data_IF_374248914616
#
_entry.id   IF_374248914616
#
_cell.length_a   1.000
_cell.length_b   1.000
_cell.length_c   1.000
_cell.angle_alpha   90.00
_cell.angle_beta   90.00
_cell.angle_gamma   90.00
#
_symmetry.space_group_name_H-M   'P 1'
#
loop_
_entity.id
_entity.type
_entity.pdbx_description
1 polymer ?
#
# COMPACT_ATOMS: atom_id res chain seq x y z
N UNK A 1 17.12 70.30 -42.99
CA UNK A 1 16.72 69.08 -42.94
C UNK A 1 16.13 69.00 -41.20
N UNK A 2 15.08 68.62 -41.47
CA UNK A 2 14.13 68.39 -40.34
C UNK A 2 14.00 67.14 -40.17
N UNK A 3 14.56 66.91 -38.91
CA UNK A 3 14.55 65.67 -38.25
C UNK A 3 13.38 64.84 -38.14
N UNK A 4 12.67 64.68 -38.21
CA UNK A 4 11.58 63.81 -37.97
C UNK A 4 11.48 63.01 -36.43
N UNK A 5 11.38 63.38 -35.63
CA UNK A 5 11.26 62.88 -34.28
C UNK A 5 9.87 61.45 -33.92
N UNK A 6 10.39 60.47 -34.30
CA UNK A 6 9.38 59.49 -34.26
C UNK A 6 8.78 59.38 -32.51
N UNK A 7 7.41 59.54 -32.25
CA UNK A 7 7.27 59.61 -31.43
C UNK A 7 6.95 58.28 -30.73
N UNK A 8 7.71 57.87 -29.61
CA UNK A 8 7.86 56.31 -29.15
C UNK A 8 6.50 56.25 -28.92
N UNK A 9 5.18 55.11 -29.14
CA UNK A 9 4.30 55.08 -28.76
C UNK A 9 4.77 54.58 -27.40
N UNK A 10 3.92 55.47 -26.42
CA UNK A 10 3.69 55.22 -24.74
C UNK A 10 2.90 53.21 -24.79
N UNK A 11 3.97 52.76 -24.13
CA UNK A 11 2.93 51.39 -24.31
C UNK A 11 2.15 51.19 -22.45
N UNK A 12 0.25 51.25 -23.17
CA UNK A 12 -0.35 51.24 -21.63
C UNK A 12 0.55 50.61 -20.79
N UNK A 13 1.03 50.62 -19.65
CA UNK A 13 0.71 49.49 -18.23
C UNK A 13 0.24 49.47 -17.71
N UNK A 14 -1.21 50.18 -17.86
CA UNK A 14 -2.43 49.40 -17.62
C UNK A 14 -2.70 47.91 -18.13
N UNK A 15 -2.90 48.22 -19.82
CA UNK A 15 -3.02 46.48 -19.95
C UNK A 15 -2.01 45.52 -20.04
N UNK A 16 -0.57 45.94 -20.22
CA UNK A 16 0.05 44.89 -19.62
C UNK A 16 0.48 44.66 -18.27
N UNK A 17 -0.25 45.04 -17.15
CA UNK A 17 -0.89 44.66 -15.75
C UNK A 17 -2.02 43.48 -16.00
N UNK A 18 -2.90 43.93 -16.89
CA UNK A 18 -4.16 43.13 -17.13
C UNK A 18 -3.50 41.68 -17.42
N UNK A 19 -2.64 41.77 -18.55
CA UNK A 19 -2.39 40.30 -19.10
C UNK A 19 -1.41 39.52 -18.48
N UNK A 20 -0.51 40.39 -17.81
CA UNK A 20 0.42 39.75 -16.46
C UNK A 20 -0.43 38.96 -15.54
N UNK A 21 -1.62 39.50 -15.34
CA UNK A 21 -2.59 39.10 -13.94
C UNK A 21 -3.13 38.30 -14.64
N UNK A 22 -3.77 37.93 -15.84
CA UNK A 22 -4.28 36.97 -16.54
C UNK A 22 -3.42 35.96 -16.56
N UNK A 23 -2.44 35.95 -17.29
CA UNK A 23 -1.45 34.40 -17.09
C UNK A 23 -0.96 34.27 -15.54
N UNK A 24 -0.84 35.11 -14.81
CA UNK A 24 -1.35 34.45 -13.15
C UNK A 24 -1.69 33.83 -12.88
N UNK A 25 -3.36 34.35 -12.91
CA UNK A 25 -4.23 33.60 -12.72
C UNK A 25 -4.19 32.19 -13.83
N UNK A 26 -3.73 32.11 -14.83
CA UNK A 26 -4.12 31.35 -15.55
C UNK A 26 -2.67 30.22 -15.31
N UNK A 27 -1.33 30.35 -14.36
CA UNK A 27 -0.92 29.47 -14.79
C UNK A 27 -1.21 29.12 -13.16
N UNK A 28 -1.27 29.67 -12.77
CA UNK A 28 -2.25 29.50 -11.16
C UNK A 28 -3.42 28.40 -11.23
N UNK A 29 -4.07 28.13 -11.79
CA UNK A 29 -5.41 27.45 -12.15
C UNK A 29 -4.63 26.34 -12.86
N UNK A 30 -3.85 26.23 -14.31
CA UNK A 30 -3.63 25.69 -14.69
C UNK A 30 -2.15 24.43 -13.46
N UNK A 31 -1.66 24.95 -13.14
CA UNK A 31 -0.89 24.42 -12.03
C UNK A 31 -1.05 23.70 -10.97
N UNK A 32 -3.13 23.52 -10.84
CA UNK A 32 -2.65 22.86 -9.90
C UNK A 32 -2.84 21.36 -10.40
N UNK A 33 -1.84 21.17 -9.71
CA UNK A 33 -1.14 19.57 -9.63
C UNK A 33 -2.42 18.47 -8.93
N UNK A 34 -2.88 17.96 -10.02
CA UNK A 34 -3.68 16.68 -9.07
C UNK A 34 -2.77 16.07 -8.22
N UNK A 35 -3.06 16.27 -6.78
CA UNK A 35 -2.20 15.48 -5.92
C UNK A 35 -2.73 13.66 -6.08
N UNK A 36 -1.58 12.93 -7.20
CA UNK A 36 -1.81 11.55 -7.34
C UNK A 36 -2.14 10.78 -6.34
N UNK A 37 -3.66 10.80 -5.80
CA UNK A 37 -3.88 10.16 -4.45
C UNK A 37 -3.71 8.56 -4.99
N UNK A 38 -2.76 8.31 -4.79
CA UNK A 38 -2.19 6.50 -5.31
C UNK A 38 -1.87 6.02 -4.27
N UNK A 39 -1.78 4.76 -4.16
CA UNK A 39 -1.20 3.67 -3.39
C UNK A 39 0.12 4.01 -3.19
N UNK A 40 0.70 4.76 -2.64
CA UNK A 40 2.69 4.47 -2.54
C UNK A 40 2.72 2.90 -1.93
N UNK A 41 3.54 2.43 -2.53
CA UNK A 41 4.32 1.00 -2.21
C UNK A 41 5.65 1.06 -2.25
N UNK A 42 6.43 0.31 -1.55
CA UNK A 42 7.86 0.67 -1.30
C UNK A 42 8.24 -0.95 -2.29
N UNK A 43 8.66 -0.68 -3.48
CA UNK A 43 8.94 -2.25 -3.83
C UNK A 43 10.21 -2.63 -2.95
N UNK A 44 10.22 -3.61 -2.92
CA UNK A 44 11.16 -5.21 -2.24
C UNK A 44 12.73 -4.54 -2.82
N UNK A 45 13.51 -4.27 -2.05
CA UNK A 45 15.24 -4.05 -2.72
C UNK A 45 15.62 -5.38 -3.87
N UNK A 46 15.47 -5.38 -4.90
CA UNK A 46 15.84 -6.22 -5.39
C UNK A 46 16.92 -7.34 -4.77
N UNK A 47 16.77 -8.73 -5.02
CA UNK A 47 17.90 -9.69 -4.31
C UNK A 47 18.81 -9.67 -4.97
N UNK A 48 20.06 -9.57 -3.94
CA UNK A 48 21.53 -9.61 -4.42
C UNK A 48 21.37 -11.01 -5.29
N UNK A 49 22.53 -10.67 -6.55
CA UNK A 49 22.59 -11.94 -7.00
C UNK A 49 23.72 -13.09 -6.41
N UNK A 50 24.06 -12.47 -5.13
CA UNK A 50 24.60 -13.82 -4.34
C UNK A 50 24.16 -13.98 -3.04
N UNK A 51 23.17 -13.67 -2.75
CA UNK A 51 22.40 -14.02 -1.53
C UNK A 51 21.87 -15.69 -1.76
N UNK A 52 22.46 -16.65 -1.61
CA UNK A 52 21.05 -17.31 -1.64
C UNK A 52 20.23 -17.55 -1.06
N UNK A 53 19.48 -17.63 -1.57
CA UNK A 53 18.00 -17.61 -1.19
C UNK A 53 17.68 -18.79 -0.19
N UNK A 54 17.98 -18.15 1.31
CA UNK A 54 17.41 -18.53 2.14
C UNK A 54 15.45 -19.31 2.04
N UNK A 55 14.92 -20.40 1.38
CA UNK A 55 14.13 -20.72 1.04
C UNK A 55 13.20 -20.21 2.81
N UNK A 56 12.66 -18.91 2.58
CA UNK A 56 12.06 -18.60 4.17
C UNK A 56 10.71 -19.55 3.74
N UNK A 57 10.65 -20.44 4.28
CA UNK A 57 9.18 -21.55 4.35
C UNK A 57 8.53 -20.68 5.48
N UNK A 58 7.76 -20.38 4.49
CA UNK A 58 6.86 -19.17 5.18
C UNK A 58 5.59 -20.27 6.55
N UNK A 59 5.63 -20.28 7.65
CA UNK A 59 4.68 -21.41 7.90
C UNK A 59 3.54 -20.81 7.57
N UNK A 60 2.60 -21.95 6.79
CA UNK A 60 1.36 -21.79 6.48
C UNK A 60 0.42 -21.25 7.42
N UNK A 61 0.51 -21.01 8.73
CA UNK A 61 -0.47 -20.42 9.66
C UNK A 61 -0.18 -18.94 9.64
N UNK A 62 1.09 -18.42 9.39
CA UNK A 62 1.86 -17.59 9.03
C UNK A 62 0.76 -16.49 7.58
N UNK A 63 1.00 -17.09 7.13
CA UNK A 63 0.02 -16.71 5.53
C UNK A 63 -1.28 -16.52 5.25
N UNK A 64 -1.67 -15.90 4.99
CA UNK A 64 -3.14 -15.57 4.36
C UNK A 64 -3.32 -15.23 3.08
N UNK A 65 -3.85 -16.67 2.38
CA UNK A 65 -4.04 -16.24 0.94
C UNK A 65 -5.56 -15.15 0.71
N UNK A 66 -5.18 -14.23 0.12
CA UNK A 66 -6.37 -13.87 -0.40
C UNK A 66 -6.65 -13.52 -1.95
N UNK A 67 -7.79 -14.16 -2.45
CA UNK A 67 -7.87 -14.60 -3.51
C UNK A 67 -8.97 -13.73 -4.23
N UNK A 68 -9.03 -13.27 -5.63
CA UNK A 68 -9.94 -12.12 -6.01
C UNK A 68 -9.96 -12.70 -7.24
N UNK A 69 -11.13 -13.20 -7.87
CA UNK A 69 -11.55 -13.95 -9.10
C UNK A 69 -12.04 -12.97 -10.06
N UNK A 70 -11.77 -13.86 -11.19
CA UNK A 70 -12.52 -12.78 -12.67
C UNK A 70 -14.17 -12.16 -12.18
N UNK A 71 -14.86 -12.95 -11.30
CA UNK A 71 -16.35 -12.86 -11.57
C UNK A 71 -16.08 -11.77 -10.11
N UNK A 72 -15.25 -11.38 -9.10
CA UNK A 72 -14.75 -9.93 -8.40
C UNK A 72 -15.28 -10.81 -7.24
N UNK A 73 -15.16 -12.30 -6.91
CA UNK A 73 -15.40 -12.84 -5.44
C UNK A 73 -14.07 -12.88 -5.03
N UNK A 74 -13.92 -12.70 -3.66
CA UNK A 74 -13.22 -12.31 -2.77
C UNK A 74 -13.18 -13.38 -1.66
N UNK A 75 -12.17 -14.23 -1.82
CA UNK A 75 -12.10 -15.31 -1.15
C UNK A 75 -10.30 -14.80 -0.17
N UNK A 76 -11.23 -14.99 1.39
CA UNK A 76 -9.57 -15.20 1.83
C UNK A 76 -9.41 -16.43 3.10
N UNK A 77 -8.33 -16.85 3.30
CA UNK A 77 -8.02 -18.13 4.25
C UNK A 77 -8.85 -19.59 3.76
N UNK A 78 -9.35 -19.58 2.40
CA UNK A 78 -10.29 -20.49 1.43
C UNK A 78 -11.60 -20.42 1.80
N UNK A 79 -11.86 -18.75 2.86
CA UNK A 79 -13.64 -18.92 2.56
C UNK A 79 -13.78 -17.62 1.70
N UNK A 80 -15.14 -17.82 1.32
CA UNK A 80 -15.24 -16.84 0.28
C UNK A 80 -16.36 -15.88 1.33
N UNK A 81 -15.89 -14.49 1.26
CA UNK A 81 -16.45 -13.25 2.03
C UNK A 81 -16.52 -11.82 1.10
N UNK A 82 -17.26 -11.10 1.78
CA UNK A 82 -17.37 -9.76 1.17
C UNK A 82 -16.17 -8.58 1.40
N UNK A 83 -15.77 -7.78 0.64
CA UNK A 83 -15.12 -6.57 0.57
C UNK A 83 -15.20 -6.05 2.15
N UNK A 84 -15.95 -6.11 2.98
CA UNK A 84 -16.09 -5.28 4.12
C UNK A 84 -15.73 -6.27 5.38
N UNK A 85 -16.01 -7.49 5.21
CA UNK A 85 -15.59 -8.56 6.24
C UNK A 85 -13.94 -8.91 6.16
N UNK A 86 -13.59 -8.58 4.92
CA UNK A 86 -12.27 -9.02 4.69
C UNK A 86 -11.20 -7.94 5.64
N UNK A 87 -11.88 -6.90 5.78
CA UNK A 87 -10.79 -5.75 6.28
C UNK A 87 -11.23 -6.49 8.08
N UNK A 88 -11.87 -7.13 8.84
CA UNK A 88 -12.28 -7.67 9.71
C UNK A 88 -11.18 -9.03 10.19
N UNK A 89 -11.49 -9.90 9.06
CA UNK A 89 -10.50 -11.16 9.14
C UNK A 89 -9.07 -10.65 9.05
N UNK A 90 -8.67 -9.53 7.94
CA UNK A 90 -7.32 -9.39 7.73
C UNK A 90 -7.05 -9.10 9.30
N UNK A 91 -7.47 -7.80 10.02
CA UNK A 91 -7.20 -7.66 11.86
C UNK A 91 -7.04 -8.53 12.34
N UNK A 92 -8.25 -9.86 12.55
CA UNK A 92 -7.92 -10.64 13.34
C UNK A 92 -6.71 -11.49 12.94
N UNK A 93 -6.26 -11.63 11.97
CA UNK A 93 -4.97 -12.49 11.44
C UNK A 93 -3.72 -11.58 12.22
N UNK A 94 -3.56 -10.38 11.61
CA UNK A 94 -2.97 -9.53 12.18
C UNK A 94 -2.12 -9.66 13.69
N UNK A 95 -3.72 -9.23 14.07
CA UNK A 95 -3.79 -9.49 15.86
C UNK A 95 -3.04 -10.42 16.39
N UNK A 96 -4.23 -11.76 16.04
CA UNK A 96 -4.22 -12.75 16.66
C UNK A 96 -4.31 -12.62 18.04
N UNK A 97 -5.22 -12.38 18.31
CA UNK A 97 -5.62 -11.94 20.24
C UNK A 97 -5.91 -13.00 20.58
N UNK A 98 -6.39 -13.94 20.55
CA UNK A 98 -6.57 -15.54 21.64
C UNK A 98 -5.56 -16.29 21.60
N UNK A 99 -4.16 -15.37 20.94
CA UNK A 99 -3.10 -17.00 20.58
C UNK A 99 -3.36 -18.20 19.43
N UNK A 100 -4.16 -18.26 18.37
CA UNK A 100 -4.67 -19.40 17.93
C UNK A 100 -3.65 -20.12 17.42
N UNK A 101 -3.69 -21.11 17.25
CA UNK A 101 -2.50 -21.89 16.95
C UNK A 101 -2.83 -21.79 14.71
N UNK A 102 -3.96 -21.75 14.69
CA UNK A 102 -3.90 -21.49 13.12
C UNK A 102 -3.73 -20.34 12.66
N UNK A 103 -3.66 -19.35 13.70
CA UNK A 103 -3.14 -17.31 13.35
C UNK A 103 -1.62 -17.38 13.45
N UNK A 104 -1.29 -16.19 12.67
CA UNK A 104 0.16 -16.09 12.91
C UNK A 104 0.79 -15.62 14.14
N UNK A 105 1.84 -16.57 14.10
CA UNK A 105 3.33 -16.90 15.22
C UNK A 105 3.48 -14.90 15.23
N UNK A 106 3.59 -14.73 16.70
CA UNK A 106 4.46 -13.51 16.90
C UNK A 106 6.03 -13.38 17.27
N UNK A 107 6.16 -12.20 17.45
CA UNK A 107 8.18 -12.57 17.86
C UNK A 107 8.01 -11.42 18.90
N UNK A 108 8.54 -11.47 19.95
CA UNK A 108 8.36 -10.34 21.01
C UNK A 108 9.90 -9.80 20.32
N UNK A 109 9.80 -8.23 19.78
CA UNK A 109 10.97 -7.17 19.63
C UNK A 109 10.92 -6.16 20.64
N UNK A 110 12.38 -5.53 20.80
CA UNK A 110 11.99 -4.58 22.12
C UNK A 110 12.44 -3.16 20.62
N UNK A 111 11.97 -2.71 21.36
CA UNK A 111 12.30 -1.01 20.62
C UNK A 111 12.42 -0.17 21.55
N UNK A 112 13.22 1.21 21.41
CA UNK A 112 13.82 2.18 22.02
C UNK A 112 12.93 3.30 21.32
N UNK A 113 12.35 4.36 22.68
CA UNK A 113 11.31 5.15 22.72
C UNK A 113 12.38 6.25 22.70
N UNK A 114 11.68 7.66 22.44
CA UNK A 114 12.55 8.36 22.09
C UNK A 114 12.56 9.29 23.55
N UNK A 115 11.73 9.11 24.77
CA UNK A 115 12.22 9.34 25.78
C UNK A 115 13.04 8.09 26.75
N UNK A 116 14.42 7.21 25.85
CA UNK A 116 14.80 6.21 26.26
C UNK A 116 14.53 5.07 27.15
N UNK A 117 12.93 5.13 26.93
CA UNK A 117 12.42 3.74 27.32
C UNK A 117 12.48 2.90 26.48
N UNK A 118 12.26 1.35 26.92
CA UNK A 118 12.41 0.18 26.28
C UNK A 118 11.00 -0.04 26.16
N UNK A 119 10.49 -0.81 25.14
CA UNK A 119 9.01 -1.08 24.67
C UNK A 119 8.87 -2.55 23.98
N UNK A 120 8.98 -3.43 24.52
CA UNK A 120 8.29 -4.53 23.86
C UNK A 120 7.27 -5.12 23.74
N UNK A 121 7.29 -5.77 22.25
CA UNK A 121 5.65 -5.39 21.64
C UNK A 121 5.80 -7.40 20.64
N UNK A 122 4.82 -7.80 20.94
CA UNK A 122 4.78 -9.04 19.83
C UNK A 122 4.28 -8.73 18.68
N UNK A 123 5.53 -8.40 17.91
CA UNK A 123 5.32 -8.31 15.87
C UNK A 123 4.55 -9.83 15.49
N UNK A 124 3.59 -9.61 14.48
CA UNK A 124 3.28 -10.52 13.70
C UNK A 124 4.02 -11.08 12.93
N UNK A 125 3.74 -11.64 12.77
CA UNK A 125 5.14 -12.67 11.46
C UNK A 125 4.12 -13.02 10.29
N UNK A 126 3.06 -12.38 10.52
CA UNK A 126 1.79 -13.14 9.35
C UNK A 126 2.26 -11.96 8.14
N UNK A 127 1.67 -12.76 7.22
CA UNK A 127 2.12 -12.26 5.79
C UNK A 127 0.69 -12.53 4.74
N UNK A 128 -0.01 -11.21 4.51
CA UNK A 128 -1.27 -11.39 3.75
C UNK A 128 -0.70 -11.21 2.21
N UNK A 129 -1.16 -12.63 1.62
CA UNK A 129 -0.48 -12.90 0.34
C UNK A 129 -1.62 -12.20 -0.75
N UNK A 130 -2.06 -11.46 -1.43
CA UNK A 130 -3.19 -11.47 -2.38
C UNK A 130 -2.63 -11.31 -3.94
N UNK A 131 -3.35 -12.76 -4.35
CA UNK A 131 -3.58 -13.18 -5.74
C UNK A 131 -4.85 -12.59 -6.47
N UNK A 132 -4.95 -12.18 -7.85
CA UNK A 132 -5.66 -12.32 -8.59
C UNK A 132 -5.92 -12.85 -9.55
N UNK A 133 -7.20 -12.84 -10.48
CA UNK A 133 -7.37 -13.76 -11.81
C UNK A 133 -6.63 -12.78 -13.06
N UNK A 134 -6.59 -12.95 -13.91
CA UNK A 134 -6.11 -12.23 -15.28
C UNK A 134 -7.31 -11.20 -15.61
N UNK A 135 -8.59 -11.74 -15.56
CA UNK A 135 -10.20 -10.89 -15.15
C UNK A 135 -10.70 -9.94 -14.63
N UNK A 136 -9.62 -10.26 -12.90
CA UNK A 136 -9.79 -9.12 -12.05
C UNK A 136 -10.33 -7.61 -12.45
N UNK A 137 -11.64 -7.08 -12.53
CA UNK A 137 -11.38 -6.15 -12.72
C UNK A 137 -10.29 -4.71 -11.63
N UNK A 138 -9.96 -3.87 -12.71
CA UNK A 138 -8.88 -2.93 -11.48
C UNK A 138 -9.91 -2.48 -10.32
N UNK A 139 -10.98 -1.97 -10.21
CA UNK A 139 -11.38 -1.37 -9.33
C UNK A 139 -11.84 -2.21 -8.01
N UNK A 140 -12.05 -3.30 -8.56
CA UNK A 140 -12.16 -4.62 -7.17
C UNK A 140 -10.91 -4.93 -6.47
N UNK A 141 -9.55 -5.17 -7.40
CA UNK A 141 -8.13 -4.96 -7.17
C UNK A 141 -7.64 -3.62 -6.04
N UNK A 142 -7.88 -2.71 -6.92
CA UNK A 142 -7.95 -1.66 -5.74
C UNK A 142 -8.53 -1.24 -4.07
N UNK A 143 -10.25 -2.02 -4.59
CA UNK A 143 -11.13 -2.11 -3.43
C UNK A 143 -10.49 -2.88 -2.12
N UNK A 144 -9.41 -4.16 -2.78
CA UNK A 144 -9.31 -4.79 -1.43
C UNK A 144 -8.01 -4.78 -1.04
N UNK A 145 -6.90 -3.37 -1.88
CA UNK A 145 -6.14 -3.26 -1.54
C UNK A 145 -6.14 -2.26 -0.36
N UNK A 146 -6.98 -1.30 -0.52
CA UNK A 146 -7.73 -0.03 0.33
C UNK A 146 -8.01 -1.05 2.22
N UNK A 147 -8.75 -1.77 1.71
CA UNK A 147 -9.60 -2.59 2.59
C UNK A 147 -8.60 -3.04 3.33
N UNK A 148 -7.33 -4.24 3.05
CA UNK A 148 -6.44 -4.51 3.97
C UNK A 148 -5.58 -3.34 4.28
N UNK A 149 -4.99 -2.48 3.57
CA UNK A 149 -4.44 -1.63 4.63
C UNK A 149 -4.78 -0.86 5.32
N UNK A 150 -6.41 -0.27 5.32
CA UNK A 150 -6.89 0.05 6.24
C UNK A 150 -7.08 -0.93 7.44
N UNK A 151 -7.15 -2.28 7.50
CA UNK A 151 -7.00 -3.27 8.55
C UNK A 151 -5.38 -2.91 9.10
N UNK A 152 -4.55 -2.75 8.65
CA UNK A 152 -2.91 -2.28 9.23
C UNK A 152 -2.92 -0.90 10.09
N UNK A 153 -4.14 0.01 9.55
CA UNK A 153 -4.12 1.21 9.54
C UNK A 153 -4.70 1.30 10.98
N UNK A 154 -5.94 0.57 11.11
CA UNK A 154 -6.48 0.21 12.14
C UNK A 154 -5.89 -0.06 13.51
N UNK A 155 -5.30 -1.30 12.91
CA UNK A 155 -4.44 -2.01 14.18
C UNK A 155 -3.25 -1.08 14.56
N UNK A 156 -2.68 -0.15 13.69
CA UNK A 156 -1.85 0.88 14.06
C UNK A 156 -2.42 1.77 15.03
N UNK A 157 -3.74 2.46 15.04
CA UNK A 157 -4.22 3.40 15.46
C UNK A 157 -4.59 2.31 17.07
N UNK A 158 -4.85 1.72 17.08
CA UNK A 158 -5.44 0.66 18.39
C UNK A 158 -4.19 0.56 19.01
N UNK A 159 -2.66 0.16 18.76
CA UNK A 159 -1.67 0.17 19.17
C UNK A 159 -1.05 1.54 19.72
N UNK A 160 -1.06 2.49 18.54
CA UNK A 160 -0.91 3.99 19.58
C UNK A 160 -1.96 4.51 20.26
N UNK A 161 -3.11 4.49 20.18
CA UNK A 161 -4.02 4.73 21.12
C UNK A 161 -3.60 3.89 22.87
N UNK A 162 -3.58 2.45 22.59
CA UNK A 162 -3.08 1.82 23.58
C UNK A 162 -1.33 2.59 24.34
N UNK A 163 -0.68 2.84 23.61
CA UNK A 163 0.31 2.83 23.82
C UNK A 163 1.02 4.35 23.97
N UNK A 164 0.72 5.24 23.56
CA UNK A 164 0.67 6.31 23.57
C UNK A 164 -0.67 7.34 23.94
N UNK A 165 -1.97 6.87 23.65
CA UNK A 165 -2.77 7.66 24.03
C UNK A 165 -3.23 8.79 22.87
N UNK A 166 -2.51 8.55 21.77
CA UNK A 166 -3.03 9.43 20.97
C UNK A 166 -2.95 8.21 19.46
N UNK A 167 -3.86 9.11 18.22
CA UNK A 167 -3.96 8.28 17.40
C UNK A 167 -2.87 8.17 16.28
N UNK A 168 -2.49 7.51 15.63
CA UNK A 168 -1.23 6.97 14.40
C UNK A 168 -0.66 8.61 13.73
N UNK A 169 -1.66 9.20 13.28
CA UNK A 169 -1.78 10.21 12.69
C UNK A 169 -1.40 11.48 13.25
N UNK A 170 -1.65 11.52 14.80
CA UNK A 170 -0.97 12.75 15.65
C UNK A 170 0.42 12.25 16.13
N UNK A 171 1.27 11.06 15.83
CA UNK A 171 2.41 10.89 16.88
C UNK A 171 3.36 11.54 16.04
N UNK A 172 4.47 11.53 16.81
CA UNK A 172 5.56 12.88 16.29
C UNK A 172 6.24 11.31 15.48
N UNK A 173 7.37 11.82 14.90
CA UNK A 173 8.13 11.35 13.39
C UNK A 173 8.26 9.75 14.02
N UNK A 174 9.43 10.22 15.54
CA UNK A 174 9.93 9.25 15.70
C UNK A 174 9.19 8.00 16.18
N UNK A 175 8.03 8.32 16.65
CA UNK A 175 6.91 7.31 17.29
C UNK A 175 6.44 6.43 16.24
N UNK A 176 5.93 7.09 15.05
CA UNK A 176 5.11 6.97 13.93
C UNK A 176 6.45 5.79 13.16
N UNK A 177 7.74 5.93 12.97
CA UNK A 177 8.46 4.96 12.56
C UNK A 177 8.53 3.86 13.84
N UNK A 178 8.75 3.80 14.56
CA UNK A 178 8.54 3.00 15.75
C UNK A 178 7.48 2.14 15.54
N UNK A 179 6.39 2.92 15.31
CA UNK A 179 5.02 2.04 15.64
C UNK A 179 5.23 1.08 13.98
N UNK A 180 5.36 1.93 13.31
CA UNK A 180 5.48 1.36 12.01
C UNK A 180 6.41 -0.22 11.58
N UNK A 181 7.58 0.36 12.32
CA UNK A 181 8.36 -1.13 12.36
C UNK A 181 7.93 -2.50 13.88
N UNK A 182 6.73 -2.06 14.75
CA UNK A 182 6.03 -2.81 15.47
C UNK A 182 4.79 -3.33 14.77
N UNK A 183 4.03 -2.34 13.68
CA UNK A 183 3.31 -3.26 12.72
C UNK A 183 3.26 -2.93 11.41
N UNK A 184 4.30 -3.78 10.75
CA UNK A 184 4.97 -3.37 9.35
C UNK A 184 3.33 -4.41 8.18
N UNK A 185 3.46 -2.85 7.60
CA UNK A 185 2.68 -3.34 6.00
C UNK A 185 3.33 -4.50 5.42
N UNK A 186 3.00 -5.98 6.12
CA UNK A 186 3.05 -7.25 5.59
C UNK A 186 1.79 -7.99 4.23
N UNK A 187 2.17 -7.10 3.07
CA UNK A 187 0.78 -7.30 1.86
C UNK A 187 2.00 -7.85 0.73
N UNK A 188 2.43 -9.55 0.29
CA UNK A 188 2.83 -9.60 -0.89
C UNK A 188 1.66 -9.37 -1.89
N UNK A 189 2.32 -9.16 -3.02
CA UNK A 189 1.28 -9.60 -4.76
C UNK A 189 1.87 -10.81 -5.37
N UNK A 190 1.52 -11.97 -5.23
CA UNK A 190 1.50 -13.06 -6.07
C UNK A 190 0.97 -12.55 -7.78
N UNK A 191 2.11 -13.82 -8.88
CA UNK A 191 1.30 -13.35 -10.27
C UNK A 191 0.04 -13.80 -10.24
N UNK A 192 -0.54 -12.91 -11.34
CA UNK A 192 -2.16 -13.65 -11.83
C UNK A 192 -1.86 -14.45 -12.04
N UNK A 193 -2.77 -15.66 -11.98
CA UNK A 193 -3.21 -17.18 -11.97
C UNK A 193 -4.55 -16.88 -13.20
N UNK A 194 -4.35 -17.67 -13.84
CA UNK A 194 -5.55 -18.37 -15.30
C UNK A 194 -6.04 -19.19 -14.27
N UNK A 195 -7.33 -19.13 -13.67
CA UNK A 195 -7.95 -19.69 -13.08
C UNK A 195 -8.97 -20.36 -14.39
N UNK A 196 -8.38 -21.01 -15.02
CA UNK A 196 -9.41 -21.46 -16.38
C UNK A 196 -8.93 -22.24 -17.64
N UNK A 197 -7.10 -21.46 -17.36
CA UNK A 197 -6.56 -22.70 -18.43
C UNK A 197 -6.16 -23.64 -18.40
N UNK A 198 -7.13 -24.40 -18.61
CA UNK A 198 -7.16 -25.91 -18.58
C UNK A 198 -4.83 -26.09 -19.70
N UNK A 199 -4.44 -26.56 -18.67
CA UNK A 199 -2.81 -27.06 -19.16
C UNK A 199 -2.89 -28.16 -20.06
N UNK A 200 -3.24 -28.12 -21.20
CA UNK A 200 -3.35 -29.08 -22.60
C UNK A 200 -1.58 -29.26 -22.37
N UNK A 201 -0.81 -30.20 -21.41
CA UNK A 201 0.18 -31.21 -21.40
C UNK A 201 0.22 -31.98 -23.05
N UNK A 202 0.54 -31.67 -24.19
CA UNK A 202 0.74 -32.30 -25.21
C UNK A 202 1.66 -33.66 -24.86
N UNK A 203 0.91 -34.56 -24.54
CA UNK A 203 1.48 -35.93 -24.44
C UNK A 203 2.01 -36.19 -26.13
N UNK A 204 3.13 -35.93 -26.48
CA UNK A 204 3.80 -36.26 -27.25
C UNK A 204 3.93 -38.01 -27.21
N UNK A 205 3.20 -38.36 -28.19
CA UNK A 205 3.01 -40.14 -28.29
C UNK A 205 4.43 -40.41 -28.48
N UNK A 206 5.44 -41.20 -28.37
CA UNK A 206 6.69 -41.56 -29.06
C UNK A 206 6.28 -42.59 -30.01
N UNK A 207 6.44 -41.97 -31.57
CA UNK A 207 6.54 -42.57 -32.56
C UNK A 207 7.63 -44.02 -32.68
N UNK A 208 7.45 -44.86 -32.78
CA UNK A 208 8.01 -45.83 -33.16
C UNK A 208 8.79 -46.41 -34.35
#
# INVERSE_FOLDING_TARGET
MATDKRKIQEINAGSMADIAFLLLIFFLVATTMNTDTGLTRVLPPMPDPNQKQEDVKVKERNLLLVFVSKGNNIMAGGQQMDIHQLKDKAKEFILNPMEDENLPEKEVKEFELPDGSKWNYPVSLGVISLQTDRGTSYETYIMVQNELTRAFNEVRNEVAMRKFGVKFEDLNEDQRNILTKAVPLKISEAEPRNVGAVSYTHLTLPTK
#
